data_IF_987254063444
#
_entry.id   IF_987254063444
#
_cell.length_a   1.000
_cell.length_b   1.000
_cell.length_c   1.000
_cell.angle_alpha   90.00
_cell.angle_beta   90.00
_cell.angle_gamma   90.00
#
_symmetry.space_group_name_H-M   'P 1'
#
loop_
_entity.id
_entity.type
_entity.pdbx_description
1 polymer ?
#
# COMPACT_ATOMS: atom_id res chain seq x y z
N UNK A 1 30.98 47.89 12.06
CA UNK A 1 31.01 46.71 12.48
C UNK A 1 29.88 46.76 11.94
N UNK A 2 29.41 46.31 10.34
CA UNK A 2 28.58 46.60 9.69
C UNK A 2 28.76 46.23 8.23
N UNK A 3 29.24 45.63 7.69
CA UNK A 3 29.42 44.99 6.31
C UNK A 3 29.42 43.62 6.21
N UNK A 4 29.36 42.75 7.08
CA UNK A 4 29.41 41.14 7.39
C UNK A 4 27.86 40.89 6.74
N UNK A 5 26.90 41.76 7.69
CA UNK A 5 24.99 41.44 7.39
C UNK A 5 24.75 41.56 6.10
N UNK A 6 25.31 42.54 5.18
CA UNK A 6 24.66 42.73 3.69
C UNK A 6 24.93 41.11 3.00
N UNK A 7 25.97 40.81 2.98
CA UNK A 7 26.32 39.91 2.38
C UNK A 7 25.63 38.87 2.53
N UNK A 8 25.73 38.42 3.49
CA UNK A 8 25.38 37.42 3.99
C UNK A 8 23.37 37.48 3.47
N UNK A 9 22.89 38.10 3.37
CA UNK A 9 21.33 38.80 2.99
C UNK A 9 21.32 38.23 1.05
N UNK A 10 22.39 38.78 0.34
CA UNK A 10 22.41 38.76 -0.72
C UNK A 10 22.73 37.25 -1.23
N UNK A 11 23.85 36.47 -0.56
CA UNK A 11 24.05 35.20 -0.86
C UNK A 11 22.55 34.04 -0.66
N UNK A 12 21.74 34.28 0.24
CA UNK A 12 20.35 33.88 0.53
C UNK A 12 19.90 33.64 -0.35
N UNK A 13 19.60 35.30 -0.89
CA UNK A 13 18.42 35.11 -1.83
C UNK A 13 18.85 34.91 -3.41
N UNK A 14 19.94 34.78 -3.78
CA UNK A 14 20.50 34.62 -4.89
C UNK A 14 20.50 32.77 -5.28
N UNK A 15 19.76 32.10 -3.97
CA UNK A 15 19.37 30.54 -4.06
C UNK A 15 18.22 29.69 -4.14
N UNK A 16 17.06 30.72 -4.26
CA UNK A 16 15.60 30.34 -4.58
C UNK A 16 15.96 30.02 -6.18
N UNK A 17 15.98 28.62 -6.38
CA UNK A 17 15.48 27.49 -7.58
C UNK A 17 14.14 28.36 -8.03
N UNK A 18 14.30 29.69 -9.17
CA UNK A 18 12.68 29.85 -9.68
C UNK A 18 11.94 28.17 -10.06
N UNK A 19 11.24 28.41 -9.27
CA UNK A 19 10.12 27.59 -9.75
C UNK A 19 9.64 27.05 -11.19
N UNK A 20 9.90 25.98 -12.21
CA UNK A 20 9.24 26.83 -13.49
C UNK A 20 7.56 25.79 -13.94
N UNK A 21 7.24 26.47 -14.73
CA UNK A 21 6.28 25.20 -15.14
C UNK A 21 6.81 23.74 -15.55
N UNK A 22 8.13 23.47 -16.10
CA UNK A 22 8.65 22.58 -16.32
C UNK A 22 8.41 21.54 -14.67
N UNK A 23 9.15 22.15 -13.38
CA UNK A 23 9.03 21.24 -12.06
C UNK A 23 7.43 20.76 -12.19
N UNK A 24 6.42 21.55 -11.99
CA UNK A 24 4.80 21.29 -12.60
C UNK A 24 4.81 20.01 -13.09
N UNK A 25 5.52 20.17 -14.23
CA UNK A 25 5.13 18.85 -15.05
C UNK A 25 6.13 17.55 -14.50
N UNK A 26 6.84 17.65 -14.14
CA UNK A 26 8.03 16.31 -13.31
C UNK A 26 7.27 16.33 -12.28
N UNK A 27 6.73 17.12 -11.57
CA UNK A 27 6.18 16.12 -10.68
C UNK A 27 5.14 15.36 -10.91
N UNK A 28 4.52 15.61 -11.69
CA UNK A 28 3.20 14.14 -12.14
C UNK A 28 4.07 12.86 -13.11
N UNK A 29 5.09 13.10 -13.55
CA UNK A 29 5.95 11.69 -14.18
C UNK A 29 5.55 10.82 -13.24
N UNK A 30 5.50 10.31 -12.05
CA UNK A 30 5.33 9.28 -11.06
C UNK A 30 4.03 9.01 -11.17
N UNK A 31 2.80 10.23 -11.09
CA UNK A 31 1.37 9.26 -11.34
C UNK A 31 1.13 8.97 -12.92
N UNK A 32 2.06 9.27 -13.60
CA UNK A 32 1.78 9.18 -14.94
C UNK A 32 2.04 7.60 -15.42
N UNK A 33 3.04 7.07 -14.95
CA UNK A 33 3.74 5.87 -14.80
C UNK A 33 3.10 4.84 -13.81
N UNK A 34 2.70 5.24 -12.29
CA UNK A 34 2.00 4.09 -11.74
C UNK A 34 0.21 4.12 -12.18
N UNK A 35 -0.42 5.54 -12.52
CA UNK A 35 -1.58 5.39 -13.04
C UNK A 35 -1.85 3.65 -14.08
N UNK A 36 -0.82 3.64 -15.47
CA UNK A 36 -1.33 2.19 -16.13
C UNK A 36 -1.26 1.19 -14.99
N UNK A 37 -0.42 1.04 -14.01
CA UNK A 37 -0.14 0.06 -13.19
C UNK A 37 -1.08 -0.26 -13.04
N UNK A 38 -1.91 0.51 -11.91
CA UNK A 38 -2.62 0.05 -11.42
C UNK A 38 -3.90 0.16 -11.96
N UNK A 39 -4.36 0.68 -13.13
CA UNK A 39 -5.53 0.16 -13.93
C UNK A 39 -4.75 -1.46 -14.53
N UNK A 40 -3.64 -1.54 -14.94
CA UNK A 40 -3.37 -2.92 -15.31
C UNK A 40 -3.85 -3.91 -14.03
N UNK A 41 -3.37 -3.28 -12.76
CA UNK A 41 -3.56 -4.61 -11.67
C UNK A 41 -5.34 -4.65 -11.08
N UNK A 42 -5.88 -3.22 -10.95
CA UNK A 42 -7.52 -3.45 -11.56
C UNK A 42 -8.24 -4.32 -12.38
N UNK A 43 -7.76 -4.42 -13.25
CA UNK A 43 -8.23 -5.11 -14.43
C UNK A 43 -7.93 -6.37 -14.53
N UNK A 44 -7.10 -6.81 -13.83
CA UNK A 44 -6.56 -8.03 -14.10
C UNK A 44 -6.59 -8.90 -12.44
N UNK A 45 -7.95 -8.28 -11.90
CA UNK A 45 -8.14 -8.54 -10.36
C UNK A 45 -7.79 -9.92 -10.15
N UNK A 46 -7.21 -10.90 -9.48
CA UNK A 46 -6.89 -12.57 -9.21
C UNK A 46 -6.22 -12.90 -9.94
N UNK A 47 -5.19 -12.42 -10.93
CA UNK A 47 -4.18 -12.60 -11.92
C UNK A 47 -3.15 -12.54 -10.29
N UNK A 48 -2.13 -13.47 -10.57
CA UNK A 48 -0.93 -13.72 -9.41
C UNK A 48 0.44 -13.54 -9.80
N UNK A 49 0.67 -12.63 -9.39
CA UNK A 49 2.49 -12.29 -9.63
C UNK A 49 3.48 -12.21 -9.44
N UNK A 50 4.49 -11.53 -9.58
CA UNK A 50 5.65 -11.73 -8.63
C UNK A 50 5.24 -10.56 -7.25
N UNK A 51 4.90 -9.72 -6.95
CA UNK A 51 4.74 -9.61 -6.42
C UNK A 51 4.21 -9.66 -5.12
N UNK A 52 3.00 -10.44 -5.53
CA UNK A 52 2.22 -11.51 -4.93
C UNK A 52 2.77 -12.57 -4.08
N UNK A 53 4.12 -13.41 -4.01
CA UNK A 53 5.19 -13.77 -3.42
C UNK A 53 6.04 -13.14 -2.42
N UNK A 54 5.83 -12.38 -2.59
CA UNK A 54 6.65 -10.70 -1.94
C UNK A 54 5.86 -10.57 -0.36
N UNK A 55 4.34 -10.50 -0.96
CA UNK A 55 3.32 -10.42 0.10
C UNK A 55 2.91 -11.52 0.98
N UNK A 56 3.45 -12.46 0.36
CA UNK A 56 2.76 -13.63 1.00
C UNK A 56 4.06 -13.89 1.78
N UNK A 57 5.22 -13.76 1.59
CA UNK A 57 6.44 -13.94 2.80
C UNK A 57 6.03 -13.00 3.44
N UNK A 58 6.02 -11.61 3.61
CA UNK A 58 5.35 -10.91 4.72
C UNK A 58 4.15 -10.93 5.62
N UNK A 59 3.52 -11.74 4.58
CA UNK A 59 1.75 -12.42 5.37
C UNK A 59 2.33 -13.73 6.25
N UNK A 60 3.29 -14.51 5.84
CA UNK A 60 3.75 -15.18 6.89
C UNK A 60 4.40 -15.01 7.96
N UNK A 61 5.10 -14.15 8.01
CA UNK A 61 6.26 -13.35 8.91
C UNK A 61 5.37 -12.76 10.17
N UNK A 62 3.96 -11.89 9.34
CA UNK A 62 2.82 -11.49 10.21
C UNK A 62 2.15 -12.55 11.32
N UNK A 63 1.99 -13.74 10.71
CA UNK A 63 1.48 -14.93 11.69
C UNK A 63 2.31 -14.96 13.13
N UNK A 64 4.22 -15.16 12.56
CA UNK A 64 5.15 -15.33 13.28
C UNK A 64 5.02 -14.16 14.35
N UNK A 65 5.15 -12.80 14.08
CA UNK A 65 5.48 -11.58 15.18
C UNK A 65 4.14 -11.74 15.55
N UNK A 66 3.29 -12.10 15.33
CA UNK A 66 1.69 -12.16 16.19
C UNK A 66 1.04 -13.55 16.73
N UNK A 67 1.47 -14.06 16.60
CA UNK A 67 1.88 -15.69 17.75
C UNK A 67 1.25 -15.25 18.90
N UNK A 68 1.86 -14.47 19.72
CA UNK A 68 1.36 -14.28 21.17
C UNK A 68 0.14 -13.82 21.38
N UNK A 69 -0.91 -13.30 20.44
CA UNK A 69 -1.93 -12.40 20.68
C UNK A 69 -3.36 -13.06 20.82
N UNK A 70 -3.09 -14.58 20.71
CA UNK A 70 -4.37 -15.50 20.57
C UNK A 70 -5.02 -15.53 19.15
N UNK A 71 -5.56 -16.87 18.71
CA UNK A 71 -5.70 -17.18 17.76
C UNK A 71 -6.49 -16.52 16.79
N UNK A 72 -7.04 -15.76 17.01
CA UNK A 72 -7.72 -14.39 16.12
C UNK A 72 -6.83 -13.63 15.90
N UNK A 73 -6.10 -12.79 16.50
CA UNK A 73 -5.29 -11.73 16.00
C UNK A 73 -3.81 -12.30 15.59
N UNK A 74 -3.73 -13.61 15.58
CA UNK A 74 -2.45 -14.44 15.06
C UNK A 74 -2.60 -14.83 13.52
N UNK A 75 -4.07 -15.10 13.50
CA UNK A 75 -5.04 -15.65 11.96
C UNK A 75 -4.63 -14.00 11.38
N UNK A 76 -5.51 -13.31 11.58
CA UNK A 76 -5.19 -11.69 10.95
C UNK A 76 -4.35 -10.92 10.82
N UNK A 77 -2.99 -11.43 11.46
CA UNK A 77 -1.65 -11.07 11.52
C UNK A 77 -1.18 -11.13 10.53
N UNK A 78 -1.10 -12.11 9.54
CA UNK A 78 -0.78 -12.19 8.09
C UNK A 78 -1.06 -10.92 7.42
N UNK A 79 -2.30 -10.68 7.24
CA UNK A 79 -3.13 -9.26 6.23
C UNK A 79 -2.55 -8.23 7.14
N UNK A 80 -2.57 -8.26 8.39
CA UNK A 80 -2.08 -6.91 8.75
C UNK A 80 -0.65 -6.71 8.80
N UNK A 81 0.25 -7.82 8.49
CA UNK A 81 1.88 -7.68 8.05
C UNK A 81 2.01 -6.76 6.62
N UNK A 82 0.62 -7.43 5.72
CA UNK A 82 1.07 -6.78 4.10
C UNK A 82 0.40 -5.78 4.26
N UNK A 83 -0.21 -4.67 4.98
CA UNK A 83 -0.63 -3.55 5.79
C UNK A 83 0.61 -2.73 6.35
N UNK A 84 0.89 -3.35 7.24
CA UNK A 84 1.80 -2.39 7.80
C UNK A 84 2.91 -2.24 7.89
N UNK A 85 4.02 -2.86 6.89
CA UNK A 85 4.59 -2.58 6.31
C UNK A 85 4.87 -1.59 5.20
N UNK A 86 4.20 -1.74 3.90
CA UNK A 86 4.15 -0.80 3.17
C UNK A 86 3.32 0.62 3.55
N UNK A 87 2.61 0.72 4.54
CA UNK A 87 2.02 1.67 5.55
C UNK A 87 3.13 2.50 6.17
N UNK A 88 4.34 2.05 7.03
CA UNK A 88 5.73 2.74 7.72
C UNK A 88 6.14 2.86 6.07
N UNK A 89 6.50 2.32 5.51
CA UNK A 89 7.34 2.69 4.58
C UNK A 89 6.70 4.10 3.58
N UNK A 90 5.35 4.29 3.59
CA UNK A 90 4.77 5.40 3.17
C UNK A 90 4.56 6.50 3.70
N UNK A 91 4.46 6.20 5.49
CA UNK A 91 4.40 7.05 5.99
C UNK A 91 6.34 8.14 6.19
N UNK A 92 7.00 6.77 6.46
CA UNK A 92 8.46 7.54 6.20
C UNK A 92 9.02 8.63 5.30
N UNK A 93 8.46 8.16 4.17
CA UNK A 93 8.85 8.93 3.01
C UNK A 93 7.59 10.28 2.75
N UNK A 94 6.91 9.93 3.49
CA UNK A 94 5.61 11.36 3.67
C UNK A 94 6.68 12.27 4.59
N UNK A 95 6.64 11.91 5.65
CA UNK A 95 7.69 12.32 6.60
C UNK A 95 9.11 13.17 6.18
N UNK A 96 9.71 12.42 5.32
CA UNK A 96 10.71 13.16 4.45
C UNK A 96 10.56 13.88 3.53
N UNK A 97 9.42 14.01 3.22
CA UNK A 97 8.61 14.76 1.85
C UNK A 97 9.27 14.58 0.73
N UNK A 98 9.48 13.04 0.72
CA UNK A 98 10.30 12.43 -0.68
C UNK A 98 8.50 12.20 -1.07
N UNK A 99 7.84 12.72 -2.19
CA UNK A 99 6.45 12.35 -3.07
C UNK A 99 6.47 10.83 -3.65
N UNK A 100 7.88 11.09 -4.01
CA UNK A 100 7.31 9.42 -5.78
C UNK A 100 7.68 8.41 -4.65
N UNK A 101 8.80 8.48 -3.23
CA UNK A 101 8.33 7.17 -2.76
C UNK A 101 7.54 7.00 -1.62
N UNK A 102 6.35 8.30 -1.27
CA UNK A 102 5.10 7.72 -0.46
C UNK A 102 4.26 7.04 -1.99
N UNK A 103 4.30 7.56 -3.37
CA UNK A 103 3.29 6.96 -4.19
C UNK A 103 3.65 5.57 -4.85
N UNK A 104 4.85 5.33 -4.63
CA UNK A 104 5.41 3.85 -4.46
C UNK A 104 4.76 3.33 -3.41
N UNK A 105 5.13 3.54 -2.48
CA UNK A 105 4.34 2.77 -1.44
C UNK A 105 2.95 2.37 -1.45
N UNK A 106 2.18 3.91 -1.57
CA UNK A 106 0.86 3.36 -1.30
C UNK A 106 0.69 2.37 -2.63
N UNK A 107 1.42 2.54 -4.01
CA UNK A 107 1.25 1.77 -5.50
C UNK A 107 1.46 -0.07 -4.75
N UNK A 108 2.53 0.21 -4.13
CA UNK A 108 2.20 -1.53 -3.04
C UNK A 108 1.25 -1.90 -2.01
N UNK A 109 1.15 -0.94 -1.63
CA UNK A 109 -0.46 -0.99 -0.44
C UNK A 109 -1.59 -1.42 -1.43
N UNK A 110 -2.10 -0.65 -2.10
CA UNK A 110 -3.04 -0.77 -2.87
C UNK A 110 -3.03 -1.99 -4.31
N UNK A 111 -1.71 -2.71 -4.27
CA UNK A 111 -1.95 -3.78 -5.05
C UNK A 111 -1.83 -4.92 -3.69
N UNK A 112 -1.35 -4.94 -2.65
CA UNK A 112 -1.79 -5.76 -1.23
C UNK A 112 -3.56 -5.79 -0.91
N UNK A 113 -4.12 -4.87 -0.75
CA UNK A 113 -5.32 -4.41 -0.99
C UNK A 113 -6.34 -5.74 -2.12
N UNK A 114 -5.29 -5.76 -2.98
CA UNK A 114 -6.38 -6.12 -4.41
C UNK A 114 -5.42 -7.94 -3.80
N UNK A 115 -4.69 -8.08 -3.54
CA UNK A 115 -4.45 -9.41 -3.06
C UNK A 115 -5.61 -10.19 -1.54
N UNK A 116 -5.34 -9.22 -0.73
CA UNK A 116 -6.23 -9.60 0.37
C UNK A 116 -7.69 -9.64 0.08
N UNK A 117 -8.08 -8.87 -1.07
CA UNK A 117 -9.71 -9.00 -1.68
C UNK A 117 -9.73 -9.94 -2.23
N UNK A 118 -9.13 -10.67 -2.84
CA UNK A 118 -9.15 -11.45 -3.63
C UNK A 118 -9.33 -12.94 -2.57
N UNK A 119 -8.14 -13.32 -1.62
CA UNK A 119 -8.56 -14.08 -0.47
C UNK A 119 -9.15 -13.82 0.15
N UNK A 120 -10.03 -12.80 0.50
CA UNK A 120 -11.05 -12.31 1.54
C UNK A 120 -12.61 -12.97 0.82
N UNK A 121 -12.71 -13.07 -0.79
CA UNK A 121 -13.35 -13.10 -1.57
C UNK A 121 -13.77 -15.11 -1.51
N UNK A 122 -12.45 -15.62 -1.54
CA UNK A 122 -12.45 -16.91 -1.39
C UNK A 122 -12.43 -17.74 -0.09
N UNK A 123 -13.02 -17.36 0.75
CA UNK A 123 -13.08 -17.26 2.34
C UNK A 123 -14.23 -18.52 2.47
N UNK A 124 -14.83 -18.63 1.73
CA UNK A 124 -16.67 -19.62 1.51
C UNK A 124 -15.84 -20.82 1.04
N UNK A 125 -15.00 -20.46 -0.69
CA UNK A 125 -14.65 -21.26 -1.24
C UNK A 125 -13.59 -22.13 -1.21
N UNK A 126 -12.91 -21.50 -0.57
CA UNK A 126 -11.17 -22.24 -0.72
C UNK A 126 -10.81 -22.56 -1.77
N UNK A 127 -10.52 -22.22 -2.91
CA UNK A 127 -10.01 -22.62 -3.40
C UNK A 127 -8.44 -22.18 -4.39
N UNK A 128 -8.22 -20.68 -3.91
CA UNK A 128 -6.82 -20.80 -3.65
C UNK A 128 -6.00 -21.59 -2.82
N UNK A 129 -4.44 -22.21 -3.96
CA UNK A 129 -3.83 -23.18 -3.23
C UNK A 129 -3.34 -22.31 -1.95
N UNK A 130 -3.20 -22.62 -0.80
CA UNK A 130 -2.60 -22.32 0.53
C UNK A 130 -1.44 -22.79 0.69
N UNK A 131 -0.37 -21.79 0.96
CA UNK A 131 1.34 -21.88 1.30
C UNK A 131 1.00 -23.12 2.44
N UNK A 132 1.73 -24.29 2.28
CA UNK A 132 1.82 -25.54 3.15
C UNK A 132 0.25 -26.06 2.94
N UNK A 133 -0.01 -26.38 1.46
CA UNK A 133 -1.97 -26.72 1.72
C UNK A 133 -2.15 -27.59 2.59
N UNK A 134 -3.08 -28.92 2.39
CA UNK A 134 -3.92 -29.19 2.93
C UNK A 134 -3.49 -29.42 4.59
N UNK A 135 -2.35 -28.90 5.62
CA UNK A 135 -1.96 -28.72 6.74
C UNK A 135 -2.19 -27.56 7.64
N UNK A 136 -2.66 -26.31 6.35
CA UNK A 136 -3.05 -24.99 7.03
C UNK A 136 -4.41 -25.13 6.97
N UNK A 137 -4.77 -24.03 7.57
CA UNK A 137 -6.57 -23.56 7.47
C UNK A 137 -6.44 -22.31 6.52
N UNK A 138 -6.96 -21.77 6.12
CA UNK A 138 -7.52 -20.47 5.00
C UNK A 138 -7.90 -19.48 5.92
N UNK A 139 -6.74 -18.30 6.18
CA UNK A 139 -6.66 -17.40 7.40
C UNK A 139 -8.56 -16.93 7.47
N UNK A 140 -8.95 -16.09 6.16
CA UNK A 140 -10.17 -15.26 5.91
C UNK A 140 -11.12 -16.24 6.26
N UNK A 141 -11.56 -17.52 5.72
CA UNK A 141 -12.47 -19.04 6.36
C UNK A 141 -12.46 -18.38 8.16
N UNK A 142 -11.32 -18.82 8.58
CA UNK A 142 -11.49 -18.61 10.53
C UNK A 142 -12.27 -17.49 10.22
N UNK A 143 -11.29 -16.49 10.06
CA UNK A 143 -11.88 -15.11 10.44
C UNK A 143 -13.14 -14.69 10.51
N UNK A 144 -13.59 -14.63 9.01
CA UNK A 144 -14.99 -14.66 9.05
C UNK A 144 -16.33 -15.66 9.70
N UNK A 145 -15.57 -16.38 9.68
CA UNK A 145 -16.49 -17.84 10.13
C UNK A 145 -16.75 -17.70 12.21
N UNK A 146 -15.76 -16.85 12.74
CA UNK A 146 -15.55 -16.26 14.10
C UNK A 146 -16.58 -15.45 14.12
N UNK A 147 -16.54 -14.13 12.82
CA UNK A 147 -17.37 -13.49 13.30
C UNK A 147 -18.80 -13.51 12.59
N UNK A 148 -19.09 -14.38 12.58
CA UNK A 148 -20.26 -14.95 11.59
C UNK A 148 -20.75 -14.22 10.62
N UNK A 149 -19.57 -13.63 9.59
CA UNK A 149 -19.85 -12.78 8.27
C UNK A 149 -19.68 -13.79 7.25
N UNK A 150 -19.03 -15.25 7.39
CA UNK A 150 -18.72 -16.09 6.06
C UNK A 150 -19.45 -15.73 4.68
N UNK A 151 -20.42 -15.47 5.27
CA UNK A 151 -21.66 -15.55 3.82
C UNK A 151 -21.53 -14.11 3.42
N UNK A 152 -20.85 -13.44 3.69
CA UNK A 152 -20.53 -11.90 3.11
C UNK A 152 -19.16 -12.20 2.68
N UNK A 153 -18.64 -12.91 2.23
CA UNK A 153 -17.12 -12.93 1.90
C UNK A 153 -16.70 -12.55 0.67
N UNK A 154 -17.64 -12.66 -0.63
CA UNK A 154 -17.30 -11.68 -1.72
C UNK A 154 -17.87 -10.34 -1.47
N UNK A 155 -18.89 -9.60 -0.69
CA UNK A 155 -18.77 -8.34 -0.30
C UNK A 155 -17.88 -7.56 0.52
N UNK A 156 -17.22 -8.41 1.23
CA UNK A 156 -16.26 -8.38 2.08
C UNK A 156 -14.83 -7.81 1.36
N UNK A 157 -14.83 -8.96 0.20
CA UNK A 157 -13.48 -8.53 -0.64
C UNK A 157 -13.81 -8.06 -1.71
N UNK A 158 -15.21 -7.22 -1.99
CA UNK A 158 -15.28 -5.86 -3.29
C UNK A 158 -15.20 -4.61 -2.03
N UNK A 159 -15.37 -4.63 -0.92
CA UNK A 159 -15.16 -3.54 -0.14
C UNK A 159 -13.52 -3.88 0.52
N UNK A 160 -12.76 -4.36 0.69
CA UNK A 160 -11.53 -4.76 0.47
C UNK A 160 -10.94 -3.64 -0.88
N UNK A 161 -11.32 -4.40 -1.96
CA UNK A 161 -10.90 -3.48 -3.26
C UNK A 161 -11.17 -2.16 -3.30
N UNK A 162 -12.30 -1.76 -3.08
CA UNK A 162 -12.74 -0.40 -2.83
C UNK A 162 -11.64 0.64 -2.27
N UNK A 163 -11.00 -0.24 -1.16
CA UNK A 163 -9.80 0.94 -0.54
C UNK A 163 -8.44 0.82 -0.99
N UNK A 164 -8.72 -0.49 -2.03
CA UNK A 164 -7.40 -0.48 -3.02
C UNK A 164 -7.48 0.14 -4.35
N UNK A 165 -8.71 0.70 -4.46
CA UNK A 165 -8.63 1.95 -5.31
C UNK A 165 -8.62 3.52 -5.16
N UNK A 166 -9.21 3.65 -3.70
CA UNK A 166 -9.03 4.27 -3.51
C UNK A 166 -7.74 4.61 -2.51
N UNK A 167 -6.90 4.12 -2.10
CA UNK A 167 -5.42 4.10 -2.34
C UNK A 167 -4.60 4.43 -3.25
N UNK A 168 -5.16 3.75 -4.50
CA UNK A 168 -4.32 4.04 -6.10
C UNK A 168 -4.79 5.54 -6.40
N UNK A 169 -6.07 6.36 -6.33
CA UNK A 169 -6.32 7.48 -6.41
C UNK A 169 -5.52 8.62 -5.27
N UNK A 170 -5.18 7.98 -4.56
CA UNK A 170 -4.58 8.73 -3.44
C UNK A 170 -3.06 8.79 -3.96
N UNK A 171 -2.23 7.75 -4.15
CA UNK A 171 -1.44 7.48 -4.88
C UNK A 171 -1.29 8.83 -6.18
N UNK A 172 -2.05 8.85 -7.09
CA UNK A 172 -2.06 9.13 -8.12
C UNK A 172 -2.33 10.50 -7.97
N UNK A 173 -2.90 10.84 -7.21
CA UNK A 173 -2.89 12.66 -7.09
C UNK A 173 -2.25 12.99 -5.55
N UNK A 174 -1.23 12.60 -5.19
CA UNK A 174 -0.45 13.00 -4.46
C UNK A 174 0.76 13.76 -4.80
N UNK A 175 0.70 14.34 -5.77
CA UNK A 175 1.28 16.23 -6.36
C UNK A 175 0.22 16.89 -5.65
N UNK A 176 -0.94 16.79 -5.69
CA UNK A 176 -1.86 17.99 -5.30
C UNK A 176 -1.40 18.42 -3.92
N UNK A 177 -1.27 17.03 -2.98
CA UNK A 177 -1.56 17.24 -1.45
C UNK A 177 0.33 17.45 -1.21
N UNK A 178 1.41 16.97 -1.75
CA UNK A 178 2.15 17.55 -1.32
C UNK A 178 2.62 18.55 -2.41
N UNK A 179 3.58 19.69 -2.15
CA UNK A 179 3.69 20.94 -2.62
C UNK A 179 4.92 21.03 -2.97
N UNK A 180 5.84 19.71 -2.52
CA UNK A 180 7.46 19.75 -3.12
C UNK A 180 7.69 18.80 -4.29
#
# INVERSE_FOLDING_TARGET
MEPELENNNQVDLKRTKEYTKWDEIKRWIPSIIILPIALYWIFNRGEYGLLDNIDLVIHEAGHFFFRFFGKFIYTLGGTLMQIIIPSIIAGFFFRNEYRTGVQVALLWLGQNFINISVYAADAHAQKIPLLGGNKVYHDWHYLLNETGLLNYDIEIGFIIFGFAILIFLVAVLMPLITQN
#
